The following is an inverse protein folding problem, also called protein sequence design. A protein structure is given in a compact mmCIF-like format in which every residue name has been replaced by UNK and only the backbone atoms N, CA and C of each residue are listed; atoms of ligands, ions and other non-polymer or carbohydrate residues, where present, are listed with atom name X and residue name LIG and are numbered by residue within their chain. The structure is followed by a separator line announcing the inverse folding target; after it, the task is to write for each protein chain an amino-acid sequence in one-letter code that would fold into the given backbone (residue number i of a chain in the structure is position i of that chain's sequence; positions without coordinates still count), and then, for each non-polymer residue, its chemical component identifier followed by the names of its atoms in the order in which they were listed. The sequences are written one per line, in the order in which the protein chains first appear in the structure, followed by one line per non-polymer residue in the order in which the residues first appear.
data_IF_568063630632
#
_entry.id   IF_568063630632
#
_cell.length_a   1.000
_cell.length_b   1.000
_cell.length_c   1.000
_cell.angle_alpha   90.00
_cell.angle_beta   90.00
_cell.angle_gamma   90.00
#
_symmetry.space_group_name_H-M   'P 1'
#
loop_
_entity.id
_entity.type
_entity.pdbx_description
1 polymer ?
#
# COMPACT_ATOMS: atom_id res chain seq x y z
N UNK A 1 -8.73 -16.57 -5.61
CA UNK A 1 -8.73 -17.51 -6.46
C UNK A 1 -9.36 -16.39 -7.80
N UNK A 2 -8.32 -16.64 -8.44
CA UNK A 2 -8.65 -15.87 -9.91
C UNK A 2 -9.50 -16.75 -10.76
N UNK A 3 -9.11 -16.29 -11.95
CA UNK A 3 -10.60 -16.61 -13.22
C UNK A 3 -9.52 -16.72 -14.34
N UNK A 4 -10.21 -17.33 -15.29
CA UNK A 4 -9.41 -16.98 -16.90
C UNK A 4 -8.17 -18.40 -16.91
N UNK A 5 -7.22 -18.47 -18.05
CA UNK A 5 -5.99 -19.30 -18.02
C UNK A 5 -4.61 -19.09 -17.32
N UNK A 6 -4.91 -20.22 -16.47
CA UNK A 6 -3.21 -20.58 -15.93
C UNK A 6 -2.10 -20.36 -16.41
N UNK A 7 -1.17 -19.61 -16.76
CA UNK A 7 0.16 -19.62 -17.67
C UNK A 7 0.73 -20.06 -17.34
N UNK A 8 1.35 -20.36 -16.06
CA UNK A 8 2.78 -21.07 -16.06
C UNK A 8 2.24 -22.18 -14.53
N UNK A 9 2.63 -23.15 -14.57
CA UNK A 9 2.82 -24.23 -13.16
C UNK A 9 4.69 -24.70 -13.16
N UNK A 10 4.48 -25.08 -11.83
CA UNK A 10 6.03 -25.16 -11.27
C UNK A 10 7.06 -24.75 -11.80
N UNK A 11 6.69 -23.43 -11.49
CA UNK A 11 7.87 -22.67 -11.30
C UNK A 11 8.90 -22.27 -10.41
N UNK A 12 10.17 -22.53 -10.97
CA UNK A 12 11.40 -22.88 -10.26
C UNK A 12 12.60 -21.74 -11.03
N UNK A 13 12.48 -21.03 -10.25
CA UNK A 13 13.61 -19.60 -9.81
C UNK A 13 14.83 -19.63 -9.24
N UNK A 14 15.83 -19.40 -9.75
CA UNK A 14 17.36 -19.47 -9.93
C UNK A 14 18.01 -18.39 -8.34
N UNK A 15 16.62 -17.23 -8.36
CA UNK A 15 16.88 -15.93 -7.49
C UNK A 15 17.42 -14.41 -8.61
N UNK A 16 17.87 -14.51 -9.51
CA UNK A 16 18.66 -13.77 -9.98
C UNK A 16 17.74 -13.42 -11.62
N UNK A 17 16.99 -14.13 -11.95
CA UNK A 17 16.06 -13.76 -12.99
C UNK A 17 15.12 -12.65 -12.58
N UNK A 18 14.96 -11.37 -13.69
CA UNK A 18 14.41 -9.76 -13.89
C UNK A 18 12.60 -10.17 -14.24
N UNK A 19 11.73 -11.35 -13.92
CA UNK A 19 11.22 -11.65 -14.09
C UNK A 19 10.11 -13.34 -13.95
N UNK A 20 9.33 -13.53 -13.51
CA UNK A 20 8.74 -14.85 -13.33
C UNK A 20 8.77 -15.58 -14.51
N UNK A 21 8.32 -15.01 -15.40
CA UNK A 21 8.68 -15.55 -16.91
C UNK A 21 9.87 -15.83 -17.55
N UNK A 22 10.96 -15.92 -16.61
CA UNK A 22 12.28 -15.88 -17.13
C UNK A 22 12.79 -16.99 -16.41
N UNK A 23 11.82 -17.77 -15.27
CA UNK A 23 12.31 -18.42 -14.52
C UNK A 23 11.77 -19.83 -15.21
N UNK A 24 12.61 -20.86 -14.51
CA UNK A 24 12.35 -22.77 -15.62
C UNK A 24 10.86 -23.31 -14.85
N UNK A 25 10.19 -23.23 -15.69
CA UNK A 25 8.36 -24.04 -15.64
C UNK A 25 8.33 -25.42 -16.41
N UNK A 26 7.32 -25.61 -16.36
CA UNK A 26 6.77 -26.84 -17.58
C UNK A 26 6.48 -26.15 -18.84
N UNK A 27 6.38 -25.09 -19.32
CA UNK A 27 6.01 -24.88 -20.84
C UNK A 27 4.97 -23.60 -20.61
N UNK A 28 4.44 -23.01 -21.41
CA UNK A 28 3.24 -22.06 -21.65
C UNK A 28 1.71 -22.73 -21.67
N UNK A 29 1.00 -22.10 -20.49
CA UNK A 29 -0.31 -22.93 -20.44
C UNK A 29 -0.57 -24.68 -20.82
N UNK A 30 0.84 -25.43 -19.94
CA UNK A 30 0.96 -26.78 -19.80
C UNK A 30 0.90 -27.06 -18.43
N UNK A 31 -0.75 -27.33 -18.07
CA UNK A 31 -0.47 -27.53 -16.29
C UNK A 31 -1.52 -28.28 -16.23
N UNK A 32 -1.66 -28.79 -15.10
CA UNK A 32 -2.27 -29.66 -14.36
C UNK A 32 -3.29 -28.83 -13.04
N UNK A 33 -3.10 -27.57 -12.87
CA UNK A 33 -3.27 -26.89 -11.70
C UNK A 33 -5.16 -26.35 -11.95
N UNK A 34 -5.83 -26.08 -11.04
CA UNK A 34 -7.14 -25.56 -10.75
C UNK A 34 -6.79 -24.09 -10.24
N UNK A 35 -7.38 -23.20 -10.17
CA UNK A 35 -7.78 -22.07 -9.99
C UNK A 35 -7.42 -21.86 -8.44
N UNK A 36 -8.02 -23.40 -7.77
CA UNK A 36 -7.57 -23.30 -6.33
C UNK A 36 -6.20 -23.31 -5.50
N UNK A 37 -5.55 -23.50 -6.99
CA UNK A 37 -4.12 -23.83 -6.62
C UNK A 37 -3.28 -22.47 -6.78
N UNK A 38 -3.92 -21.25 -7.49
CA UNK A 38 -3.25 -20.36 -7.67
C UNK A 38 -2.53 -19.33 -6.60
N UNK A 39 -1.57 -19.46 -6.99
CA UNK A 39 -0.15 -18.65 -5.83
C UNK A 39 -0.39 -16.91 -6.07
N UNK A 40 -0.11 -17.09 -4.39
CA UNK A 40 0.16 -15.45 -4.30
C UNK A 40 1.21 -15.63 -3.41
N UNK A 41 1.60 -14.14 -3.19
CA UNK A 41 3.21 -14.14 -2.92
C UNK A 41 2.99 -12.36 -2.22
N UNK A 42 3.31 -12.17 -0.68
CA UNK A 42 3.26 -11.36 -0.11
C UNK A 42 4.59 -10.82 0.22
N UNK A 43 5.17 -9.77 -0.64
CA UNK A 43 6.62 -8.95 -0.46
C UNK A 43 6.45 -8.28 1.14
N UNK A 44 7.79 -8.01 1.52
CA UNK A 44 8.64 -7.55 2.06
C UNK A 44 8.13 -5.67 2.30
N UNK A 45 8.51 -5.89 1.18
CA UNK A 45 7.74 -4.31 0.58
C UNK A 45 6.09 -4.09 0.71
N UNK A 46 4.99 -4.98 1.01
CA UNK A 46 4.05 -5.24 1.44
C UNK A 46 3.57 -3.34 2.16
N UNK A 47 3.67 -2.45 1.64
CA UNK A 47 3.37 -1.12 2.38
C UNK A 47 2.98 -1.16 3.69
N UNK A 48 3.90 -1.38 4.82
CA UNK A 48 4.13 -1.16 6.39
C UNK A 48 3.07 -0.02 6.51
N UNK A 49 1.89 0.54 5.92
CA UNK A 49 0.90 1.78 5.76
C UNK A 49 -0.09 1.90 5.25
N UNK A 50 -1.34 2.34 5.55
CA UNK A 50 -2.83 2.09 5.49
C UNK A 50 -3.10 3.39 5.59
N UNK A 51 -4.12 3.65 5.14
CA UNK A 51 -5.23 4.49 4.83
C UNK A 51 -6.45 4.57 5.64
N UNK A 52 -7.31 5.05 7.30
CA UNK A 52 -8.52 4.58 7.57
C UNK A 52 -9.12 5.99 7.64
N UNK A 53 -10.33 5.74 7.34
CA UNK A 53 -11.24 6.83 7.92
C UNK A 53 -11.66 7.48 6.93
N UNK A 54 -10.97 7.30 5.37
CA UNK A 54 -11.50 8.02 4.19
C UNK A 54 -12.40 7.33 3.81
N UNK A 55 -12.81 7.77 1.87
CA UNK A 55 -14.18 7.22 1.63
C UNK A 55 -13.60 6.47 0.32
N UNK A 56 -11.97 6.50 0.27
CA UNK A 56 -11.16 5.27 -0.74
C UNK A 56 -10.22 5.32 -0.13
N UNK A 57 -9.09 4.01 -0.35
CA UNK A 57 -7.65 3.65 -0.29
C UNK A 57 -6.63 4.92 -0.45
N UNK A 58 -7.12 6.31 -0.99
CA UNK A 58 -6.63 7.28 -1.36
C UNK A 58 -6.28 9.16 -0.56
N UNK A 59 -7.14 8.62 0.65
CA UNK A 59 -7.85 9.40 1.69
C UNK A 59 -7.60 8.86 2.90
N UNK A 60 -7.16 9.54 3.95
CA UNK A 60 -7.56 9.05 5.42
C UNK A 60 -6.33 9.62 6.97
N UNK A 61 -6.55 9.13 7.78
CA UNK A 61 -6.13 8.95 8.83
C UNK A 61 -4.55 7.46 8.59
N UNK A 62 -3.55 8.34 8.83
CA UNK A 62 -1.86 7.42 8.21
C UNK A 62 -1.97 6.44 9.81
N UNK A 63 -1.70 5.39 9.66
CA UNK A 63 -1.66 4.07 10.12
C UNK A 63 -0.60 3.47 9.51
N UNK A 64 0.44 3.03 10.70
CA UNK A 64 1.67 2.29 10.20
C UNK A 64 1.46 0.96 10.93
N UNK A 65 2.47 -0.46 10.15
CA UNK A 65 2.43 -1.34 10.75
C UNK A 65 3.83 -1.81 11.48
N UNK A 66 3.77 -1.97 12.61
CA UNK A 66 5.16 -2.35 13.33
C UNK A 66 5.67 -3.94 13.00
N UNK A 67 5.21 -4.62 12.17
CA UNK A 67 4.79 -6.25 12.21
C UNK A 67 3.77 -6.86 13.22
N UNK A 68 3.24 -6.05 14.57
CA UNK A 68 2.50 -6.85 15.31
C UNK A 68 1.35 -5.88 15.18
N UNK A 69 1.28 -4.89 15.25
CA UNK A 69 -0.11 -4.09 15.54
C UNK A 69 -0.05 -2.98 14.75
N UNK A 70 -1.06 -2.18 14.07
CA UNK A 70 -1.36 -0.96 13.79
C UNK A 70 -1.29 0.34 14.53
N UNK A 71 -0.63 1.25 14.42
CA UNK A 71 -0.57 2.28 15.06
C UNK A 71 -0.98 3.84 14.57
N UNK A 72 -0.82 4.91 14.73
CA UNK A 72 -0.77 6.25 14.09
C UNK A 72 0.39 6.79 13.88
N UNK A 73 0.18 8.04 13.86
CA UNK A 73 1.34 9.03 13.30
C UNK A 73 0.83 10.59 13.76
N UNK A 74 1.44 11.01 14.35
CA UNK A 74 0.96 12.58 15.13
C UNK A 74 1.29 13.51 14.39
N UNK A 75 0.81 14.34 13.74
CA UNK A 75 0.63 15.92 13.35
C UNK A 75 1.45 17.19 13.48
N UNK A 76 2.11 16.71 14.56
CA UNK A 76 3.40 17.95 14.97
C UNK A 76 4.38 17.72 13.61
N UNK A 77 4.51 18.46 13.21
CA UNK A 77 5.53 19.19 11.50
C UNK A 77 4.76 18.41 10.61
N UNK A 78 3.77 17.93 10.73
CA UNK A 78 3.09 16.79 9.31
C UNK A 78 2.66 17.77 7.89
N UNK A 79 3.64 17.61 7.00
CA UNK A 79 3.16 18.53 6.08
C UNK A 79 2.63 18.22 4.64
N UNK A 80 3.18 18.75 3.25
CA UNK A 80 2.88 18.31 2.27
C UNK A 80 4.06 17.58 1.88
N UNK A 81 5.42 17.34 2.12
CA UNK A 81 6.63 16.30 1.68
C UNK A 81 6.47 15.47 2.34
N UNK A 82 5.64 15.39 3.62
CA UNK A 82 5.34 13.64 4.53
C UNK A 82 4.49 13.69 3.58
N UNK A 83 2.98 13.87 3.39
CA UNK A 83 1.95 13.61 2.45
C UNK A 83 2.71 13.30 1.04
N UNK A 84 3.57 13.65 0.46
CA UNK A 84 4.44 13.56 -1.05
C UNK A 84 5.02 11.85 -0.74
N UNK A 85 5.61 11.59 0.02
CA UNK A 85 6.24 10.27 0.73
C UNK A 85 5.57 9.45 0.49
N UNK A 86 4.20 9.64 1.97
CA UNK A 86 2.84 8.79 2.01
C UNK A 86 2.25 8.40 0.81
N UNK A 87 1.98 9.31 -0.63
CA UNK A 87 1.30 9.22 -1.06
C UNK A 87 1.67 8.20 -2.06
N UNK A 88 3.05 8.41 -2.69
CA UNK A 88 4.03 7.82 -3.75
C UNK A 88 4.11 6.37 -2.33
N UNK A 89 4.30 6.29 -1.44
CA UNK A 89 4.76 4.68 -1.32
C UNK A 89 3.39 3.67 -1.34
N UNK A 90 1.79 4.73 -0.92
CA UNK A 90 0.96 4.33 -1.05
C UNK A 90 0.37 3.87 -2.68
N UNK A 91 1.38 4.26 -3.72
CA UNK A 91 1.00 4.31 -5.17
C UNK A 91 -0.32 5.51 -5.54
N UNK A 92 -1.04 6.21 -4.36
CA UNK A 92 -1.99 7.36 -4.94
C UNK A 92 -1.36 8.65 -5.63
N UNK A 93 -0.68 8.54 -6.59
CA UNK A 93 0.01 9.91 -6.79
C UNK A 93 0.75 10.90 -6.16
N UNK A 94 0.45 12.33 -6.35
CA UNK A 94 0.50 13.34 -5.85
C UNK A 94 0.05 13.80 -4.53
N UNK A 95 0.27 14.06 -3.54
CA UNK A 95 -0.26 15.18 -2.25
C UNK A 95 -1.29 16.09 -2.54
N UNK A 96 -2.44 15.81 -2.32
CA UNK A 96 -3.63 16.98 -2.02
C UNK A 96 -3.71 18.32 -0.97
N UNK A 97 -3.60 17.09 0.34
CA UNK A 97 -3.41 17.64 1.41
C UNK A 97 -2.77 16.73 2.31
N UNK A 98 -1.68 18.08 3.27
CA UNK A 98 -1.59 17.16 4.66
C UNK A 98 -2.22 17.50 5.89
N UNK A 99 -3.34 17.14 6.76
CA UNK A 99 -4.41 17.17 7.36
C UNK A 99 -3.54 16.50 8.75
N UNK A 100 -4.28 17.83 9.95
CA UNK A 100 -3.80 18.07 11.13
C UNK A 100 -5.05 17.33 11.88
N UNK A 101 -5.19 17.26 13.46
CA UNK A 101 -6.79 17.03 14.39
C UNK A 101 -7.19 16.32 14.00
N UNK A 102 -6.37 14.75 14.07
CA UNK A 102 -7.43 13.90 13.68
C UNK A 102 -8.81 14.08 12.86
N UNK A 103 -8.52 14.91 11.45
CA UNK A 103 -9.60 15.04 10.34
C UNK A 103 -10.39 14.18 9.99
N UNK A 104 -9.89 12.51 9.90
CA UNK A 104 -10.59 11.47 9.54
C UNK A 104 -11.12 10.48 10.54
N UNK A 105 -11.32 11.20 12.11
CA UNK A 105 -11.55 10.69 13.13
C UNK A 105 -10.01 10.14 13.99
N UNK A 106 -10.28 10.17 14.73
CA UNK A 106 -8.72 9.78 16.06
C UNK A 106 -8.95 7.53 16.04
N UNK A 107 -7.30 7.77 16.10
CA UNK A 107 -7.20 6.22 15.84
C UNK A 107 -7.05 5.80 17.52
N UNK A 108 -6.39 4.43 17.72
CA UNK A 108 -6.39 3.94 18.68
C UNK A 108 -5.03 3.07 18.96
N UNK A 109 -4.68 3.08 20.02
CA UNK A 109 -3.18 2.33 20.54
C UNK A 109 -1.94 2.89 20.66
N UNK A 110 -1.31 2.64 19.73
CA UNK A 110 0.28 3.40 19.97
C UNK A 110 0.24 4.59 18.52
N UNK A 111 1.11 5.56 18.89
CA UNK A 111 1.48 6.37 18.11
C UNK A 111 2.80 6.25 18.12
N UNK A 112 2.98 5.70 16.63
CA UNK A 112 4.39 5.25 16.12
C UNK A 112 4.80 6.53 15.52
N UNK A 113 5.25 7.59 14.75
CA UNK A 113 5.68 8.54 14.74
C UNK A 113 5.19 9.86 14.83
N UNK A 114 6.17 10.69 15.13
CA UNK A 114 6.19 12.27 15.77
C UNK A 114 7.46 12.68 15.40
N UNK A 115 6.99 14.44 14.95
CA UNK A 115 8.04 15.19 14.73
C UNK A 115 8.39 14.59 13.08
N UNK A 116 7.29 14.26 12.19
CA UNK A 116 8.11 13.50 11.05
C UNK A 116 8.40 14.88 9.90
N UNK A 117 9.39 14.70 9.20
CA UNK A 117 9.89 16.24 8.51
C UNK A 117 10.95 15.09 7.76
N UNK A 118 9.92 14.49 6.67
CA UNK A 118 10.53 14.00 5.10
C UNK A 118 11.25 15.75 4.12
N UNK A 119 12.27 14.90 3.28
CA UNK A 119 12.59 15.90 2.58
C UNK A 119 11.96 16.08 1.02
N UNK A 120 10.97 14.39 1.32
CA UNK A 120 10.04 14.48 0.04
C UNK A 120 10.10 13.76 -0.98
N UNK A 121 11.97 12.59 -0.95
CA UNK A 121 12.22 11.83 -1.70
C UNK A 121 12.42 10.37 -0.88
N UNK A 122 12.24 10.42 0.21
CA UNK A 122 12.23 9.53 1.18
C UNK A 122 11.67 8.17 0.18
N UNK A 123 12.01 6.81 0.59
CA UNK A 123 11.34 5.67 -0.44
C UNK A 123 10.20 5.17 0.99
N UNK A 124 10.25 5.65 1.94
CA UNK A 124 8.69 5.44 2.87
C UNK A 124 8.85 6.49 3.42
N UNK A 125 7.91 6.98 4.64
CA UNK A 125 7.73 7.66 5.69
C UNK A 125 8.34 7.28 7.23
N UNK A 126 8.79 5.58 6.87
CA UNK A 126 9.57 5.44 7.87
C UNK A 126 10.77 5.63 7.99
N UNK A 127 11.45 5.83 7.07
CA UNK A 127 12.84 6.42 6.89
C UNK A 127 12.75 8.31 6.43
N UNK A 128 12.22 9.06 7.29
CA UNK A 128 12.21 10.01 6.93
C UNK A 128 12.66 10.69 8.54
N UNK A 129 13.17 11.64 8.56
CA UNK A 129 13.76 11.98 10.13
C UNK A 129 12.15 12.22 10.95
N UNK A 130 12.90 11.46 12.30
CA UNK A 130 11.39 11.98 13.35
C UNK A 130 12.23 11.31 14.51
N UNK A 131 11.55 11.85 15.60
CA UNK A 131 11.96 11.77 16.66
C UNK A 131 12.33 10.03 17.50
N UNK A 132 11.89 8.70 16.71
CA UNK A 132 12.03 7.81 17.05
C UNK A 132 10.76 7.06 17.06
N UNK A 133 10.62 5.60 16.92
CA UNK A 133 9.57 4.88 17.07
C UNK A 133 8.83 4.78 18.22
N UNK A 134 7.38 5.46 18.65
CA UNK A 134 6.93 5.96 20.24
C UNK A 134 7.56 6.24 20.75
N UNK A 135 7.86 7.34 20.19
CA UNK A 135 8.66 8.95 20.95
C UNK A 135 7.86 9.82 20.57
N UNK A 136 7.23 10.15 21.31
CA UNK A 136 6.21 11.26 21.00
C UNK A 136 5.58 11.97 22.38
N UNK A 137 5.03 13.60 22.41
CA UNK A 137 3.75 13.99 23.30
C UNK A 137 2.79 14.24 23.26
N UNK A 138 1.99 13.39 21.59
CA UNK A 138 0.60 13.65 21.08
C UNK A 138 0.00 12.66 21.86
N UNK A 139 -1.21 13.06 21.89
CA UNK A 139 -2.63 12.37 22.01
C UNK A 139 -3.70 11.66 20.78
N UNK A 140 -4.21 11.25 20.39
CA UNK A 140 -5.10 10.60 19.00
C UNK A 140 -5.87 11.25 18.73
N UNK A 141 -6.36 12.48 19.17
CA UNK A 141 -6.59 13.91 18.83
C UNK A 141 -5.81 14.98 17.60
N UNK A 142 -4.78 14.28 17.86
CA UNK A 142 -3.02 15.02 16.76
C UNK A 142 -3.15 13.56 15.89
N UNK A 143 -3.83 12.58 15.97
CA UNK A 143 -3.54 11.90 14.42
C UNK A 143 -3.38 12.65 13.32
N UNK A 144 -2.19 12.61 12.51
CA UNK A 144 -2.24 13.03 11.18
C UNK A 144 -2.86 12.61 10.14
N UNK A 145 -2.83 13.31 8.69
CA UNK A 145 -4.49 12.76 8.28
C UNK A 145 -3.57 13.03 6.58
N UNK A 146 -3.83 12.09 5.49
CA UNK A 146 -4.02 13.14 3.98
C UNK A 146 -4.70 12.40 3.13
N UNK A 147 -4.80 13.34 1.86
CA UNK A 147 -5.64 13.66 1.09
C UNK A 147 -4.48 13.32 -0.09
N UNK A 148 -4.66 12.50 -1.12
CA UNK A 148 -3.81 11.73 -2.08
C UNK A 148 -4.99 12.51 -3.62
N UNK A 149 -4.00 12.70 -4.72
CA UNK A 149 -4.56 12.89 -5.57
C UNK A 149 -5.28 11.60 -6.81
N UNK A 150 -4.83 10.21 -6.33
CA UNK A 150 -5.21 9.11 -6.95
C UNK A 150 -6.30 8.48 -6.51
N UNK A 151 -7.49 8.71 -7.54
CA UNK A 151 -8.27 7.44 -6.82
C UNK A 151 -7.94 6.26 -7.50
N UNK A 152 -7.89 5.74 -6.69
CA UNK A 152 -7.45 4.37 -6.46
C UNK A 152 -8.70 3.74 -7.38
N UNK A 153 -8.32 2.72 -8.13
CA UNK A 153 -9.18 2.49 -9.33
C UNK A 153 -10.40 2.00 -8.34
N UNK A 154 -11.70 2.57 -8.83
CA UNK A 154 -12.58 2.29 -8.08
C UNK A 154 -12.89 0.66 -9.01
N UNK A 155 -12.85 -0.59 -8.31
CA UNK A 155 -12.99 -1.64 -8.57
C UNK A 155 -13.09 -1.98 -10.52
N UNK A 156 -11.96 -2.10 -11.02
CA UNK A 156 -11.64 -2.56 -12.35
C UNK A 156 -12.88 -4.06 -12.33
N UNK A 157 -13.79 -3.40 -12.25
CA UNK A 157 -15.10 -4.72 -12.80
C UNK A 157 -14.96 -5.27 -13.66
N UNK A 158 -14.74 -6.64 -13.69
CA UNK A 158 -14.31 -7.40 -14.99
C UNK A 158 -16.02 -6.90 -15.50
N UNK A 159 -15.58 -6.25 -17.13
CA UNK A 159 -16.99 -6.47 -17.75
C UNK A 159 -16.73 -7.18 -18.45
N UNK A 160 -17.37 -8.07 -18.77
CA UNK A 160 -17.19 -8.91 -20.19
C UNK A 160 -17.31 -9.00 -21.01
N UNK A 161 -15.73 -8.98 -21.77
CA UNK A 161 -16.06 -8.28 -23.24
C UNK A 161 -16.88 -9.38 -23.95
N UNK A 162 -17.61 -8.85 -24.53
CA UNK A 162 -19.00 -10.21 -25.61
C UNK A 162 -18.00 -10.08 -26.59
N UNK A 163 -17.68 -11.82 -26.82
CA UNK A 163 -17.18 -11.99 -27.97
C UNK A 163 -18.36 -12.64 -28.70
N UNK A 164 -18.82 -11.52 -29.80
CA UNK A 164 -19.65 -12.13 -31.16
C UNK A 164 -18.83 -12.81 -32.07
N UNK A 165 -18.53 -14.59 -31.53
CA UNK A 165 -18.14 -15.30 -32.80
C UNK A 165 -19.22 -15.46 -33.50
N UNK A 166 -18.47 -15.12 -34.90
CA UNK A 166 -19.44 -16.19 -35.90
C UNK A 166 -18.37 -17.25 -36.42
N UNK A 167 -19.45 -18.24 -36.68
CA UNK A 167 -18.76 -19.86 -37.65
C UNK A 167 -18.24 -19.47 -38.78
#
# INVERSE_FOLDING_TARGET
QGSGDIVLDNVRCRGNEVSLLRCNHTGWRIHNCAHSEDASVVCSGASRVRLSGGRNGCEGRVELYDGSTWGTVCDDQWDLRDAQVLCRQLGCGRPVAALDTAHFGPGSGRIFLDDVQCRGDEPSLQMCRHNGWGVHNCGHVEDASVICAGEWPAETSCSPAAHTGRF
#
